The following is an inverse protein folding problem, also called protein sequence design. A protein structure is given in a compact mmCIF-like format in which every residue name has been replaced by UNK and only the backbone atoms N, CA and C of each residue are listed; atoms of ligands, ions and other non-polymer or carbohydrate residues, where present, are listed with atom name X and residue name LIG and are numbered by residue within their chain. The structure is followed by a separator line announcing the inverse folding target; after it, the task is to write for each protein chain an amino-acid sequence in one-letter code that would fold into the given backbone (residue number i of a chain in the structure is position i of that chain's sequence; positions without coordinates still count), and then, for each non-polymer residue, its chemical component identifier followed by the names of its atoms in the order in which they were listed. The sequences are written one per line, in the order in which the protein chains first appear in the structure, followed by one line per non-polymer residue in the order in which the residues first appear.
data_IF_744597181067
#
_entry.id   IF_744597181067
#
_cell.length_a   1.000
_cell.length_b   1.000
_cell.length_c   1.000
_cell.angle_alpha   90.00
_cell.angle_beta   90.00
_cell.angle_gamma   90.00
#
_symmetry.space_group_name_H-M   'P 1'
#
loop_
_entity.id
_entity.type
_entity.pdbx_description
1 polymer ?
#
# COMPACT_ATOMS: atom_id res chain seq x y z
N UNK A 1 -16.55 2.15 16.20
CA UNK A 1 -17.45 1.73 15.24
C UNK A 1 -16.61 1.78 13.89
N UNK A 2 -17.65 1.58 12.94
CA UNK A 2 -17.11 1.06 11.58
C UNK A 2 -16.39 2.00 10.76
N UNK A 3 -16.93 3.42 11.03
CA UNK A 3 -16.81 4.79 10.15
C UNK A 3 -14.80 4.68 10.70
N UNK A 4 -15.00 4.73 12.34
CA UNK A 4 -13.08 4.35 13.16
C UNK A 4 -12.36 3.80 11.95
N UNK A 5 -12.88 2.44 11.66
CA UNK A 5 -12.06 1.51 10.81
C UNK A 5 -11.99 1.50 9.63
N UNK A 6 -12.44 2.60 8.97
CA UNK A 6 -12.83 2.99 7.45
C UNK A 6 -11.83 4.19 7.60
N UNK A 7 -11.46 4.90 9.14
CA UNK A 7 -10.71 6.10 8.82
C UNK A 7 -9.59 5.87 9.53
N UNK A 8 -9.27 4.56 10.00
CA UNK A 8 -8.23 4.06 10.18
C UNK A 8 -7.40 3.43 9.24
N UNK A 9 -8.12 2.15 8.25
CA UNK A 9 -7.84 2.33 6.92
C UNK A 9 -7.20 3.20 5.99
N UNK A 10 -7.76 4.58 5.96
CA UNK A 10 -7.27 5.58 5.17
C UNK A 10 -5.86 5.95 5.30
N UNK A 11 -6.02 5.96 7.16
CA UNK A 11 -4.84 6.87 7.69
C UNK A 11 -3.53 5.80 7.40
N UNK A 12 -3.51 4.44 7.08
CA UNK A 12 -2.18 3.45 7.34
C UNK A 12 -2.23 2.92 5.63
N UNK A 13 -2.74 3.41 4.62
CA UNK A 13 -2.97 3.51 3.26
C UNK A 13 -2.13 5.10 2.80
N UNK A 14 -2.45 5.65 3.71
CA UNK A 14 -1.60 7.03 3.01
C UNK A 14 -0.25 7.03 3.83
N UNK A 15 -0.04 6.64 5.48
CA UNK A 15 1.34 5.85 5.43
C UNK A 15 2.05 5.24 4.32
N UNK A 16 1.25 4.14 3.96
CA UNK A 16 2.01 3.44 2.98
C UNK A 16 2.61 4.46 1.63
N UNK A 17 1.48 4.96 1.28
CA UNK A 17 1.70 5.65 -0.11
C UNK A 17 2.03 7.02 0.07
N UNK A 18 2.44 8.13 0.91
CA UNK A 18 2.93 9.42 1.19
C UNK A 18 4.30 9.07 2.10
N UNK A 19 4.71 7.85 2.60
CA UNK A 19 5.33 7.94 3.05
C UNK A 19 6.75 6.41 2.00
N UNK A 20 6.04 5.22 2.15
CA UNK A 20 7.60 4.35 2.13
C UNK A 20 7.19 4.40 0.29
N UNK A 21 6.20 4.27 -0.66
CA UNK A 21 6.41 4.62 -1.71
C UNK A 21 6.43 5.97 -2.65
N UNK A 22 6.11 7.00 -1.98
CA UNK A 22 7.39 8.32 -2.23
C UNK A 22 8.58 8.20 -1.97
N UNK A 23 9.25 7.45 -0.96
CA UNK A 23 10.32 7.49 -1.39
C UNK A 23 11.23 6.66 -1.51
N UNK A 24 10.41 5.26 -2.28
CA UNK A 24 10.70 4.13 -3.01
C UNK A 24 11.28 5.02 -4.64
N UNK A 25 10.17 6.08 -5.12
CA UNK A 25 10.18 6.97 -6.20
C UNK A 25 11.01 8.08 -5.97
N UNK A 26 11.37 8.15 -4.98
CA UNK A 26 12.64 9.65 -4.85
C UNK A 26 13.99 8.43 -5.27
N UNK A 27 14.33 7.81 -4.47
CA UNK A 27 15.22 7.13 -4.47
C UNK A 27 15.67 5.99 -6.03
N UNK A 28 14.62 5.39 -6.69
CA UNK A 28 14.87 4.50 -8.10
C UNK A 28 13.61 5.14 -9.36
N UNK A 29 13.14 6.65 -9.04
CA UNK A 29 12.55 7.03 -9.88
C UNK A 29 10.87 6.47 -10.50
N UNK A 30 11.07 5.50 -10.22
CA UNK A 30 9.49 4.63 -10.17
C UNK A 30 8.99 3.68 -9.04
N UNK A 31 7.72 3.69 -9.39
CA UNK A 31 6.95 3.42 -8.17
C UNK A 31 7.17 1.35 -8.47
N UNK A 32 7.43 0.71 -7.71
CA UNK A 32 7.17 -0.97 -8.13
C UNK A 32 5.91 -1.27 -8.65
N UNK A 33 6.37 -2.03 -9.64
CA UNK A 33 5.11 -2.55 -10.69
C UNK A 33 4.46 -3.25 -9.60
N UNK A 34 2.90 -3.80 -10.31
CA UNK A 34 2.19 -4.62 -9.78
C UNK A 34 2.34 -5.42 -9.03
N UNK A 35 3.21 -6.13 -9.82
CA UNK A 35 3.97 -7.89 -9.79
C UNK A 35 4.68 -7.67 -8.59
N UNK A 36 5.94 -6.81 -8.45
CA UNK A 36 6.52 -6.63 -7.68
C UNK A 36 5.47 -6.34 -5.96
N UNK A 37 4.85 -5.52 -6.14
CA UNK A 37 3.81 -5.29 -4.63
C UNK A 37 4.22 -4.42 -3.55
N UNK A 38 4.04 -4.29 -3.01
CA UNK A 38 3.96 -3.57 -1.79
C UNK A 38 5.60 -4.37 -0.75
N UNK A 39 5.68 -6.00 -1.36
CA UNK A 39 6.58 -5.93 -0.53
C UNK A 39 8.01 -5.50 -1.05
N UNK A 40 8.15 -4.72 -2.32
CA UNK A 40 9.10 -3.91 -2.70
C UNK A 40 9.54 -2.95 -1.90
N UNK A 41 8.28 -2.69 -0.90
CA UNK A 41 8.76 -1.43 -0.01
C UNK A 41 10.17 -2.07 1.32
N UNK A 42 9.69 -3.28 1.38
CA UNK A 42 10.68 -4.35 2.62
C UNK A 42 11.98 -4.69 2.05
N UNK A 43 11.71 -5.03 0.88
CA UNK A 43 13.25 -5.96 0.17
C UNK A 43 13.01 -5.37 -1.42
N UNK A 44 14.67 -5.47 -1.42
CA UNK A 44 14.50 -4.82 -3.02
C UNK A 44 14.27 -6.16 -4.00
N UNK A 45 13.03 -5.80 -4.95
CA UNK A 45 13.05 -6.82 -5.45
C UNK A 45 13.58 -6.95 -7.31
N UNK A 46 14.69 -6.46 -7.29
CA UNK A 46 15.85 -6.37 -8.51
C UNK A 46 16.73 -5.07 -8.11
N UNK A 47 18.16 -5.43 -8.04
CA UNK A 47 18.99 -4.85 -7.62
C UNK A 47 19.81 -4.07 -9.03
N UNK A 48 19.40 -4.81 -9.68
CA UNK A 48 20.16 -3.79 -11.31
C UNK A 48 18.95 -2.89 -11.29
N UNK A 49 17.75 -2.94 -11.30
CA UNK A 49 16.70 -1.76 -12.03
C UNK A 49 16.79 -1.34 -11.11
N UNK A 50 16.69 -1.57 -9.47
CA UNK A 50 16.58 -0.51 -8.53
C UNK A 50 17.82 -0.40 -7.69
N UNK A 51 18.93 0.05 -8.09
CA UNK A 51 20.28 0.31 -7.76
C UNK A 51 20.65 1.08 -6.37
N UNK A 52 19.69 1.97 -6.63
CA UNK A 52 19.76 2.63 -5.29
C UNK A 52 18.52 2.72 -4.51
N UNK A 53 18.45 1.44 -4.05
CA UNK A 53 17.22 0.99 -3.15
C UNK A 53 17.83 1.63 -2.06
N UNK A 54 17.30 1.47 -0.94
CA UNK A 54 17.37 2.06 1.09
C UNK A 54 18.37 0.66 1.36
N UNK A 55 19.36 1.08 1.51
CA UNK A 55 19.69 -0.72 2.31
C UNK A 55 18.55 -1.11 3.69
N UNK A 56 17.75 -0.37 4.23
CA UNK A 56 17.28 -0.35 5.65
C UNK A 56 15.38 -1.07 5.19
N UNK A 57 15.10 -0.62 3.94
CA UNK A 57 13.92 -0.73 2.90
C UNK A 57 13.61 0.62 3.34
N UNK A 58 11.78 0.58 2.72
CA UNK A 58 11.65 1.85 3.40
C UNK A 58 9.91 2.03 3.62
N UNK A 59 9.83 0.54 5.40
CA UNK A 59 9.37 0.61 5.84
C UNK A 59 9.38 0.06 7.20
N UNK A 60 9.12 1.18 8.29
CA UNK A 60 9.85 0.61 10.10
C UNK A 60 9.41 -1.10 9.95
N UNK A 61 10.17 -2.12 10.78
CA UNK A 61 10.68 -3.27 11.23
C UNK A 61 10.06 -3.76 10.00
N UNK A 62 10.15 -3.91 8.97
CA UNK A 62 10.43 -4.86 7.85
C UNK A 62 9.17 -5.21 7.84
N UNK A 63 7.22 -4.57 8.22
CA UNK A 63 6.43 -4.84 8.43
C UNK A 63 5.17 -3.95 7.54
N UNK A 64 4.78 -4.53 6.34
CA UNK A 64 3.57 -3.26 5.88
C UNK A 64 2.51 -3.58 6.74
N UNK A 65 1.59 -2.07 7.00
CA UNK A 65 0.47 -2.70 7.83
C UNK A 65 -0.67 -3.25 7.01
N UNK A 66 -1.55 -3.61 8.17
CA UNK A 66 -2.83 -4.21 7.73
C UNK A 66 -3.80 -2.88 7.80
N UNK A 67 -4.76 -3.50 7.00
CA UNK A 67 -6.22 -2.98 7.60
C UNK A 67 -6.78 -3.32 8.61
N UNK A 68 -7.86 -2.67 8.86
CA UNK A 68 -8.65 -2.64 10.14
C UNK A 68 -9.12 -4.36 10.46
N UNK A 69 -9.61 -5.23 9.31
CA UNK A 69 -9.80 -6.40 9.58
C UNK A 69 -8.36 -7.60 9.37
N UNK A 70 -6.94 -7.11 9.51
CA UNK A 70 -6.13 -7.98 9.59
C UNK A 70 -5.94 -8.26 8.03
N UNK A 71 -6.32 -7.27 6.81
CA UNK A 71 -5.49 -8.08 5.52
C UNK A 71 -5.11 -7.37 4.33
N UNK A 72 -4.09 -8.05 3.77
CA UNK A 72 -3.23 -6.99 3.61
C UNK A 72 -3.33 -6.15 2.08
N UNK A 73 -3.00 -4.93 2.23
CA UNK A 73 -3.76 -4.00 0.95
C UNK A 73 -3.34 -4.43 -0.29
N UNK A 74 -4.14 -4.55 -1.21
CA UNK A 74 -3.77 -4.57 -3.16
C UNK A 74 -3.32 -3.36 -3.24
N UNK A 75 -2.32 -3.55 -4.08
CA UNK A 75 -1.46 -2.70 -4.52
C UNK A 75 -1.59 -2.90 -6.39
N UNK A 76 -2.22 -1.57 -6.88
CA UNK A 76 -1.81 -1.31 -8.21
C UNK A 76 -1.53 -0.06 -8.82
N UNK A 77 -0.31 -0.08 -9.55
CA UNK A 77 0.56 0.26 -9.98
C UNK A 77 0.15 0.50 -12.00
N UNK A 78 -0.80 1.55 -12.11
CA UNK A 78 -1.14 1.81 -13.83
C UNK A 78 -0.30 3.16 -14.09
N UNK A 79 0.83 2.25 -14.93
CA UNK A 79 1.60 3.46 -15.78
C UNK A 79 2.02 4.84 -14.90
N UNK A 80 2.29 5.07 -13.24
CA UNK A 80 2.66 5.36 -12.22
C UNK A 80 1.84 6.28 -11.43
N UNK A 81 0.53 5.40 -11.98
CA UNK A 81 -0.93 5.93 -11.01
C UNK A 81 -1.20 4.83 -10.12
N UNK A 82 -0.76 5.07 -8.89
CA UNK A 82 -0.94 4.29 -7.89
C UNK A 82 -2.58 4.47 -7.13
N UNK A 83 -3.09 3.01 -6.77
CA UNK A 83 -4.00 2.54 -5.86
C UNK A 83 -4.01 1.64 -4.96
N UNK A 84 -4.24 2.41 -3.49
CA UNK A 84 -4.38 1.07 -2.50
C UNK A 84 -5.84 0.80 -2.34
N UNK A 85 -6.13 -0.13 -2.00
CA UNK A 85 -7.38 -0.90 -2.13
C UNK A 85 -7.56 -1.77 -0.75
N UNK A 86 -8.13 -1.69 0.29
CA UNK A 86 -9.08 -2.89 1.37
C UNK A 86 -9.99 -3.31 1.23
N UNK A 87 -9.99 -4.57 0.81
CA UNK A 87 -11.68 -5.88 0.82
C UNK A 87 -12.67 -5.78 1.82
N UNK A 88 -12.40 -4.88 2.71
CA UNK A 88 -13.34 -4.61 3.83
C UNK A 88 -13.09 -5.85 4.50
N UNK A 89 -14.13 -6.23 5.57
CA UNK A 89 -14.41 -7.11 6.11
C UNK A 89 -14.35 -8.73 5.76
N UNK A 90 -15.13 -8.75 4.75
CA UNK A 90 -15.45 -10.04 3.93
C UNK A 90 -14.34 -10.35 2.90
N UNK A 91 -13.81 -9.13 2.51
CA UNK A 91 -11.97 -9.98 1.73
C UNK A 91 -12.35 -9.72 0.57
N UNK A 92 -13.76 -9.79 0.18
CA UNK A 92 -13.74 -10.02 -1.50
C UNK A 92 -14.66 -8.45 -2.09
N UNK A 93 -14.11 -8.31 -3.25
CA UNK A 93 -14.51 -7.39 -4.10
C UNK A 93 -15.78 -7.07 -4.13
N UNK A 94 -16.12 -5.81 -3.84
CA UNK A 94 -17.28 -4.97 -3.72
C UNK A 94 -17.96 -4.88 -2.37
N UNK A 95 -18.68 -5.50 -2.17
CA UNK A 95 -19.84 -5.56 -0.59
C UNK A 95 -20.02 -4.26 -0.58
N UNK A 96 -20.83 -4.23 1.06
CA UNK A 96 -21.52 -3.24 1.87
C UNK A 96 -21.31 -3.19 3.47
N UNK A 97 -21.25 -2.03 3.78
CA UNK A 97 -21.03 -1.43 5.11
C UNK A 97 -19.64 -2.05 5.25
N UNK A 98 -18.91 -2.51 6.60
CA UNK A 98 -18.08 -3.08 6.77
C UNK A 98 -17.21 -3.84 5.50
N UNK A 99 -18.04 -4.61 5.11
CA UNK A 99 -17.32 -5.25 3.48
C UNK A 99 -17.36 -4.17 2.43
N UNK A 100 -17.66 -3.12 2.29
CA UNK A 100 -17.45 -2.33 1.57
C UNK A 100 -16.31 -1.95 0.86
N UNK A 101 -15.18 -2.45 -0.07
CA UNK A 101 -14.23 -2.05 -0.82
C UNK A 101 -13.69 -0.43 0.02
N UNK A 102 -12.58 0.05 0.33
CA UNK A 102 -11.90 1.05 0.70
C UNK A 102 -10.92 1.62 -0.20
N UNK A 103 -10.94 2.76 -1.41
CA UNK A 103 -9.67 2.61 -1.87
C UNK A 103 -8.94 4.33 -1.57
N UNK A 104 -7.47 4.15 -1.95
CA UNK A 104 -7.11 5.09 -1.50
C UNK A 104 -6.97 6.55 -2.45
N UNK A 105 -7.69 6.16 -3.21
CA UNK A 105 -8.35 7.47 -3.88
C UNK A 105 -9.87 8.18 -3.61
N UNK A 106 -10.33 7.13 -2.05
CA UNK A 106 -11.45 7.59 -1.87
C UNK A 106 -11.49 8.16 -0.49
N UNK A 107 -10.34 8.40 -0.06
CA UNK A 107 -9.63 8.64 1.60
C UNK A 107 -9.55 9.83 1.30
N UNK A 108 -10.44 10.37 1.26
CA UNK A 108 -10.01 12.41 1.84
C UNK A 108 -9.05 12.61 2.92
#
# INVERSE_FOLDING_TARGET
GEEAKRDLVCVEMKSIYNGALDMFKINNSVYPTTKEGLEALITNPDKEKYSNYSPNGYFKDSKLPKDSWGSDFIYINDGGKIELISLGADKKEGGLNEAKDIKMSGCK
#
